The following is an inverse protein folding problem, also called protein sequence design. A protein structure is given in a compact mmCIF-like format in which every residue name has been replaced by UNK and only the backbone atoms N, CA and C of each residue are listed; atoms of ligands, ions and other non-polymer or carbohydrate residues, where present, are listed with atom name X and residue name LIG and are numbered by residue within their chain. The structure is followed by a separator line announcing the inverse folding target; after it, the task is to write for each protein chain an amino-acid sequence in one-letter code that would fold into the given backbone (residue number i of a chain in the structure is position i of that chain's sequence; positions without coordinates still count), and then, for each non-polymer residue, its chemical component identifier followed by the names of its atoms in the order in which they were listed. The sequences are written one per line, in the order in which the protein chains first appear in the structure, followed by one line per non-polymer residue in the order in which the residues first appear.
data_IF_706662008982
#
_entry.id   IF_706662008982
#
_cell.length_a   1.000
_cell.length_b   1.000
_cell.length_c   1.000
_cell.angle_alpha   90.00
_cell.angle_beta   90.00
_cell.angle_gamma   90.00
#
_symmetry.space_group_name_H-M   'P 1'
#
loop_
_entity.id
_entity.type
_entity.pdbx_description
1 polymer ?
#
# COMPACT_ATOMS: atom_id res chain seq x y z
N UNK A 1 -12.99 22.35 -10.68
CA UNK A 1 -13.38 22.33 -9.56
C UNK A 1 -13.97 21.90 -8.77
N UNK A 2 -15.40 21.57 -8.55
CA UNK A 2 -16.62 20.40 -8.01
C UNK A 2 -16.25 19.37 -9.20
N UNK A 3 -16.16 19.34 -10.55
CA UNK A 3 -15.73 18.04 -11.03
C UNK A 3 -15.06 17.62 -10.95
N UNK A 4 -13.60 18.41 -10.57
CA UNK A 4 -12.44 17.35 -10.33
C UNK A 4 -12.26 16.58 -8.66
N UNK A 5 -13.43 17.44 -7.83
CA UNK A 5 -13.42 16.53 -6.16
C UNK A 5 -14.01 15.13 -7.05
N UNK A 6 -15.33 15.78 -7.69
CA UNK A 6 -16.24 14.10 -7.86
C UNK A 6 -15.50 13.73 -8.83
N UNK A 7 -14.59 13.92 -9.67
CA UNK A 7 -13.69 12.61 -10.31
C UNK A 7 -12.61 12.13 -9.97
N UNK A 8 -11.89 12.87 -8.37
CA UNK A 8 -11.31 11.92 -7.39
C UNK A 8 -11.76 11.09 -6.44
N UNK A 9 -12.86 11.18 -5.86
CA UNK A 9 -13.81 10.25 -4.80
C UNK A 9 -13.55 8.62 -5.39
N UNK A 10 -14.13 8.52 -6.80
CA UNK A 10 -14.23 6.92 -7.35
C UNK A 10 -12.62 6.50 -6.83
N UNK A 11 -11.44 7.46 -7.33
CA UNK A 11 -10.66 6.78 -7.22
C UNK A 11 -9.85 6.60 -5.98
N UNK A 12 -10.08 7.43 -5.32
CA UNK A 12 -10.07 7.35 -3.60
C UNK A 12 -10.85 6.63 -2.52
N UNK A 13 -11.65 6.09 -3.13
CA UNK A 13 -12.24 4.44 -2.72
C UNK A 13 -11.66 3.63 -3.57
N UNK A 14 -11.49 3.88 -4.75
CA UNK A 14 -10.78 2.49 -5.36
C UNK A 14 -9.22 2.17 -5.25
N UNK A 15 -8.31 3.29 -4.63
CA UNK A 15 -7.62 3.30 -3.46
C UNK A 15 -7.38 2.35 -2.40
N UNK A 16 -8.35 2.78 -1.49
CA UNK A 16 -8.70 2.21 -0.14
C UNK A 16 -9.22 0.64 -0.22
N UNK A 17 -9.05 0.51 -1.53
CA UNK A 17 -9.36 -1.34 -1.48
C UNK A 17 -8.47 -1.90 -2.54
N UNK A 18 -7.16 -1.15 -2.89
CA UNK A 18 -6.45 -1.89 -3.68
C UNK A 18 -5.19 -2.50 -2.65
N UNK A 19 -5.21 -3.99 -2.72
CA UNK A 19 -4.71 -4.89 -1.90
C UNK A 19 -3.56 -4.63 -2.42
N UNK A 20 -2.24 -4.95 -1.19
CA UNK A 20 -0.73 -4.39 -1.18
C UNK A 20 -0.19 -4.49 0.04
N UNK A 21 0.99 -4.54 0.26
CA UNK A 21 1.70 -4.67 1.71
C UNK A 21 0.87 -4.15 2.61
N UNK A 22 0.93 -2.82 2.43
CA UNK A 22 0.55 -1.61 3.50
C UNK A 22 -1.08 -1.90 3.82
N UNK A 23 -1.89 -2.45 2.70
CA UNK A 23 -3.02 -2.52 3.11
C UNK A 23 -3.07 -4.21 4.44
N UNK A 24 -2.43 -5.16 3.82
CA UNK A 24 -2.08 -6.10 4.99
C UNK A 24 -1.83 -5.78 6.75
N UNK A 25 -0.89 -4.75 6.21
CA UNK A 25 0.15 -4.21 7.83
C UNK A 25 -0.77 -3.62 8.41
N UNK A 26 -1.44 -2.16 7.45
CA UNK A 26 -2.66 -1.43 8.31
C UNK A 26 -4.11 -2.70 9.15
N UNK A 27 -4.64 -3.32 8.18
CA UNK A 27 -5.82 -4.24 8.77
C UNK A 27 -4.71 -5.15 10.03
N UNK A 28 -3.69 -5.97 9.86
CA UNK A 28 -2.67 -6.59 11.32
C UNK A 28 -2.52 -5.22 12.35
N UNK A 29 -2.43 -3.98 12.17
CA UNK A 29 -2.05 -2.53 13.17
C UNK A 29 -3.33 -2.38 13.45
N UNK A 30 -4.55 -2.42 12.84
CA UNK A 30 -5.71 -2.14 13.42
C UNK A 30 -6.31 -3.48 14.26
N UNK A 31 -6.65 -4.50 13.76
CA UNK A 31 -6.41 -5.73 14.68
C UNK A 31 -5.84 -6.14 15.75
N UNK A 32 -4.90 -5.92 15.86
CA UNK A 32 -3.91 -6.04 16.98
C UNK A 32 -3.82 -5.11 18.05
N UNK A 33 -3.42 -3.75 17.37
CA UNK A 33 -2.28 -2.49 18.37
C UNK A 33 -3.85 -1.64 18.27
N UNK A 34 -5.01 -1.72 17.53
CA UNK A 34 -5.82 -0.85 17.64
C UNK A 34 -6.14 0.45 16.48
N UNK A 35 -7.05 1.32 17.00
CA UNK A 35 -7.32 2.45 16.07
C UNK A 35 -5.93 3.43 16.36
N UNK A 36 -5.80 4.04 17.40
CA UNK A 36 -4.26 4.88 17.29
C UNK A 36 -3.10 4.46 16.56
N UNK A 37 -2.67 2.98 17.00
CA UNK A 37 -2.03 2.62 15.70
C UNK A 37 -1.88 2.02 14.48
N UNK A 38 -2.87 2.16 14.00
CA UNK A 38 -2.96 2.01 12.70
C UNK A 38 -3.25 2.85 11.82
N UNK A 39 -4.04 3.99 12.59
CA UNK A 39 -4.05 5.46 11.96
C UNK A 39 -2.84 5.96 11.47
N UNK A 40 -1.76 5.77 12.68
CA UNK A 40 -1.00 6.66 12.86
C UNK A 40 0.43 5.94 11.74
N UNK A 41 -0.08 4.56 11.68
CA UNK A 41 0.63 3.44 10.26
C UNK A 41 -0.26 5.03 9.02
N UNK A 42 -0.96 4.68 8.97
CA UNK A 42 -1.62 5.14 7.44
C UNK A 42 -1.15 6.30 7.47
N UNK A 43 -0.94 7.42 8.36
CA UNK A 43 -0.49 8.57 8.09
C UNK A 43 0.88 8.45 7.39
N UNK A 44 1.51 7.60 7.79
CA UNK A 44 2.94 7.22 7.11
C UNK A 44 2.89 7.11 5.62
N UNK A 45 1.53 6.11 5.55
CA UNK A 45 1.47 5.65 4.20
C UNK A 45 0.91 6.95 3.17
N UNK A 46 0.18 7.84 3.79
CA UNK A 46 -0.51 8.74 3.11
C UNK A 46 1.14 10.03 2.58
N UNK A 47 2.08 9.64 3.85
CA UNK A 47 3.26 10.69 3.53
C UNK A 47 3.80 10.12 2.15
N UNK A 48 4.03 9.01 2.57
CA UNK A 48 4.68 8.28 1.16
C UNK A 48 4.02 8.61 -0.28
N UNK A 49 2.62 8.70 0.26
CA UNK A 49 1.93 9.12 -1.59
C UNK A 49 2.21 10.45 -2.12
N UNK A 50 2.40 11.29 -0.82
CA UNK A 50 2.52 12.66 -1.50
C UNK A 50 3.81 12.80 -1.93
N UNK A 51 4.51 12.47 -1.20
CA UNK A 51 6.03 12.57 -1.77
C UNK A 51 6.30 11.75 -3.02
N UNK A 52 5.61 10.69 -3.45
CA UNK A 52 5.45 10.11 -5.25
C UNK A 52 4.68 11.52 -5.85
N UNK A 53 3.55 12.01 -5.40
CA UNK A 53 2.73 12.96 -6.06
C UNK A 53 3.67 14.10 -6.43
N UNK A 54 4.54 14.40 -5.39
CA UNK A 54 4.96 15.60 -5.74
C UNK A 54 6.57 15.05 -6.46
N UNK A 55 6.78 14.09 -6.57
CA UNK A 55 8.11 12.98 -7.57
C UNK A 55 7.13 13.34 -9.13
N UNK A 56 6.22 12.75 -9.23
CA UNK A 56 5.21 12.81 -10.12
C UNK A 56 4.77 14.09 -11.02
N UNK A 57 4.87 14.89 -10.28
CA UNK A 57 4.53 16.31 -10.47
C UNK A 57 5.84 16.79 -11.32
N UNK A 58 6.97 17.07 -10.64
CA UNK A 58 8.00 17.86 -10.79
C UNK A 58 9.15 16.93 -11.82
N UNK A 59 8.42 15.71 -11.89
CA UNK A 59 9.68 15.21 -12.67
C UNK A 59 8.97 15.03 -14.45
N UNK A 60 9.84 14.70 -15.50
CA UNK A 60 9.74 14.84 -16.83
C UNK A 60 8.68 12.94 -16.71
N UNK A 61 7.80 13.04 -18.01
CA UNK A 61 7.33 11.84 -18.28
C UNK A 61 8.41 10.99 -18.24
N UNK A 62 9.01 10.95 -19.17
CA UNK A 62 10.18 9.94 -19.43
C UNK A 62 11.23 9.39 -18.57
N UNK A 63 11.52 10.46 -17.57
CA UNK A 63 12.78 10.33 -16.77
C UNK A 63 11.65 9.30 -15.43
N UNK A 64 10.69 9.53 -15.11
CA UNK A 64 9.29 8.67 -14.42
C UNK A 64 9.35 7.22 -14.39
N UNK A 65 8.75 7.02 -15.96
CA UNK A 65 8.83 6.28 -16.41
C UNK A 65 9.83 4.94 -16.77
N UNK A 66 11.32 5.60 -16.95
CA UNK A 66 12.37 5.14 -16.75
C UNK A 66 13.52 4.44 -15.34
N UNK A 67 12.66 5.35 -14.16
CA UNK A 67 12.63 5.23 -12.96
C UNK A 67 11.55 3.92 -12.44
N UNK A 68 9.99 4.09 -13.02
CA UNK A 68 9.59 3.27 -12.55
C UNK A 68 9.88 1.47 -12.97
N UNK A 69 9.88 1.75 -14.30
CA UNK A 69 10.17 0.61 -15.03
C UNK A 69 11.47 0.09 -15.11
N UNK A 70 12.33 0.04 -13.97
CA UNK A 70 13.24 0.33 -13.72
C UNK A 70 13.27 -1.05 -12.90
N UNK A 71 14.33 -2.16 -13.75
CA UNK A 71 14.17 -3.91 -12.86
C UNK A 71 14.89 -3.69 -11.41
N UNK A 72 16.05 -2.55 -11.46
CA UNK A 72 16.55 -2.44 -10.30
C UNK A 72 15.70 -2.38 -9.10
N UNK A 73 14.94 -1.39 -9.64
CA UNK A 73 13.90 -1.16 -7.92
C UNK A 73 12.74 -2.07 -7.79
N UNK A 74 12.51 -3.34 -8.80
CA UNK A 74 11.57 -4.41 -8.36
C UNK A 74 12.42 -4.90 -7.80
N UNK A 75 13.61 -5.32 -8.09
CA UNK A 75 14.59 -6.18 -7.08
C UNK A 75 14.81 -5.67 -5.79
N UNK A 76 14.81 -4.65 -5.82
CA UNK A 76 15.52 -4.02 -4.58
C UNK A 76 14.24 -4.08 -3.53
N UNK A 77 13.04 -3.48 -4.19
CA UNK A 77 12.02 -3.18 -3.31
C UNK A 77 11.47 -4.73 -2.77
N UNK A 78 11.47 -5.60 -3.84
CA UNK A 78 10.97 -7.00 -3.81
C UNK A 78 12.06 -7.51 -2.16
N UNK A 79 13.47 -7.46 -2.43
CA UNK A 79 14.29 -8.01 -1.65
C UNK A 79 13.81 -7.37 0.26
N UNK A 80 13.66 -5.70 0.02
CA UNK A 80 13.57 -5.45 1.51
C UNK A 80 11.67 -6.07 1.37
N UNK A 81 11.05 -5.87 0.97
CA UNK A 81 10.06 -6.05 1.38
C UNK A 81 9.85 -7.89 1.91
N UNK A 82 10.43 -8.85 0.93
CA UNK A 82 10.70 -10.20 1.05
C UNK A 82 11.44 -10.28 2.67
N UNK A 83 12.62 -9.65 3.28
CA UNK A 83 13.37 -9.76 4.25
C UNK A 83 12.57 -9.02 5.13
N UNK A 84 11.52 -7.93 5.50
CA UNK A 84 10.99 -7.97 5.80
C UNK A 84 9.74 -8.44 6.82
N UNK A 85 9.17 -9.50 5.45
CA UNK A 85 7.90 -10.68 6.01
C UNK A 85 8.82 -12.19 6.30
N UNK A 86 9.89 -11.70 5.99
CA UNK A 86 10.65 -13.15 6.98
C UNK A 86 11.33 -12.87 8.13
N UNK A 87 11.73 -11.93 8.24
CA UNK A 87 11.87 -11.55 10.32
C UNK A 87 10.71 -11.11 10.46
N UNK A 88 9.59 -10.71 9.92
CA UNK A 88 7.83 -10.95 10.53
C UNK A 88 7.70 -12.15 10.97
N UNK A 89 7.55 -13.22 9.88
CA UNK A 89 7.06 -14.49 10.00
C UNK A 89 8.22 -15.04 10.96
N UNK A 90 9.56 -15.19 11.50
CA UNK A 90 10.24 -15.70 12.40
C UNK A 90 9.75 -14.95 13.80
N UNK A 91 9.45 -13.72 13.96
CA UNK A 91 9.03 -13.25 15.21
C UNK A 91 7.35 -13.78 15.50
N UNK A 92 6.59 -13.55 14.80
CA UNK A 92 5.45 -14.46 15.07
C UNK A 92 5.66 -16.27 15.40
N UNK A 93 6.60 -16.85 14.34
CA UNK A 93 6.89 -18.37 15.19
C UNK A 93 7.49 -17.82 16.77
N UNK A 94 8.23 -17.36 17.09
CA UNK A 94 8.92 -17.77 18.42
C UNK A 94 7.86 -16.67 19.11
N UNK A 95 7.29 -15.74 19.37
CA UNK A 95 6.48 -15.26 20.13
C UNK A 95 5.33 -16.16 21.20
N UNK A 96 5.95 -16.11 22.13
CA UNK A 96 4.35 -16.55 23.35
C UNK A 96 3.96 -15.42 23.42
N UNK A 97 2.87 -14.98 23.04
CA UNK A 97 1.86 -14.26 23.00
C UNK A 97 0.62 -14.78 24.45
N UNK A 98 1.27 -13.69 25.75
CA UNK A 98 0.13 -13.82 26.57
C UNK A 98 -0.83 -13.01 26.60
N UNK A 99 -1.83 -12.88 27.60
CA UNK A 99 -3.15 -12.27 27.45
C UNK A 99 -2.75 -10.61 27.88
N UNK A 100 -1.60 -10.74 28.71
CA UNK A 100 -1.10 -9.46 29.32
C UNK A 100 -0.22 -8.63 28.23
N UNK A 101 0.18 -9.25 27.36
CA UNK A 101 0.97 -8.73 25.83
C UNK A 101 -0.33 -7.44 25.53
N UNK A 102 -1.41 -7.54 25.60
CA UNK A 102 -2.53 -6.86 25.00
C UNK A 102 -3.37 -6.11 25.84
N UNK A 103 -3.08 -5.99 27.42
CA UNK A 103 -3.78 -5.48 28.50
C UNK A 103 -2.25 -4.27 28.50
N UNK A 104 -2.43 -2.98 27.79
CA UNK A 104 -1.80 -1.72 28.15
C UNK A 104 -0.44 -2.14 27.34
N UNK A 105 -0.42 -1.95 26.18
CA UNK A 105 -0.07 -1.58 25.16
C UNK A 105 -0.34 0.14 25.13
N UNK A 106 -0.27 1.00 25.95
CA UNK A 106 -0.17 2.61 26.00
C UNK A 106 1.24 2.83 25.02
N UNK A 107 1.02 2.98 23.81
CA UNK A 107 1.86 3.45 23.11
C UNK A 107 2.59 4.39 23.90
N UNK A 108 3.93 4.07 23.60
CA UNK A 108 4.75 5.52 24.27
C UNK A 108 4.81 6.42 22.85
N UNK A 109 5.00 7.74 23.70
CA UNK A 109 5.32 8.36 22.45
C UNK A 109 6.36 8.29 21.16
N UNK A 110 7.66 7.73 22.04
CA UNK A 110 8.91 6.83 20.64
C UNK A 110 8.13 5.82 19.87
N UNK A 111 6.57 5.22 19.86
CA UNK A 111 6.02 4.43 19.11
C UNK A 111 5.23 5.18 18.28
N UNK A 112 5.04 6.48 18.23
CA UNK A 112 4.43 6.92 16.84
C UNK A 112 5.13 7.33 15.79
N UNK A 113 6.28 7.49 15.89
CA UNK A 113 7.08 7.93 14.86
C UNK A 113 7.75 6.74 14.12
N UNK A 114 7.94 5.72 15.12
CA UNK A 114 8.81 4.65 14.61
C UNK A 114 7.12 3.69 13.79
N UNK A 115 6.11 3.85 14.35
CA UNK A 115 4.69 3.14 13.54
C UNK A 115 4.46 4.03 12.13
N UNK A 116 4.93 5.39 12.36
CA UNK A 116 4.13 6.83 10.87
C UNK A 116 5.55 6.00 10.13
N UNK A 117 7.15 5.51 10.27
CA UNK A 117 8.23 5.13 9.56
C UNK A 117 7.83 4.30 8.95
N UNK A 118 7.02 3.14 9.36
CA UNK A 118 7.30 2.00 9.03
C UNK A 118 5.57 2.07 8.43
N UNK A 119 4.82 2.74 8.54
CA UNK A 119 3.97 2.79 6.86
C UNK A 119 4.84 3.76 6.04
N UNK A 120 5.44 5.12 6.14
CA UNK A 120 6.27 5.37 5.46
C UNK A 120 6.84 4.30 4.62
N UNK A 121 8.00 3.67 4.64
CA UNK A 121 8.75 2.75 3.91
C UNK A 121 8.38 1.53 3.13
N UNK A 122 7.02 0.78 4.19
CA UNK A 122 6.51 -0.18 3.42
C UNK A 122 5.86 0.32 2.03
N UNK A 123 5.25 1.28 2.18
CA UNK A 123 4.58 2.40 0.93
C UNK A 123 5.48 3.04 0.06
N UNK A 124 6.23 3.54 -0.19
CA UNK A 124 7.63 4.02 -0.39
C UNK A 124 8.20 2.70 -1.09
N UNK A 125 8.46 1.67 -0.64
CA UNK A 125 8.99 0.48 -1.06
C UNK A 125 8.10 0.24 -2.33
N UNK A 126 7.38 0.35 -2.34
CA UNK A 126 5.95 -0.32 -3.65
C UNK A 126 5.72 0.32 -4.69
N UNK A 127 6.90 0.14 -5.69
CA UNK A 127 7.01 0.95 -6.96
C UNK A 127 5.58 1.05 -7.40
N UNK A 128 4.14 -0.15 -7.19
CA UNK A 128 3.42 0.08 -7.76
C UNK A 128 2.44 1.06 -7.37
N UNK A 129 2.95 1.72 -6.19
CA UNK A 129 2.68 3.11 -5.76
C UNK A 129 2.89 4.24 -6.32
N UNK A 130 4.34 4.12 -6.99
CA UNK A 130 4.67 5.57 -7.90
C UNK A 130 3.85 4.74 -9.23
N UNK A 131 3.97 4.12 -9.66
CA UNK A 131 3.03 3.49 -10.78
C UNK A 131 2.10 4.38 -11.08
N UNK A 132 0.96 3.71 -9.67
CA UNK A 132 -0.06 4.17 -9.89
C UNK A 132 -0.53 5.77 -9.93
N UNK A 133 0.19 6.54 -8.97
CA UNK A 133 0.17 7.87 -8.96
C UNK A 133 0.67 8.74 -10.14
N UNK A 134 1.71 8.06 -10.92
CA UNK A 134 2.59 8.59 -12.47
C UNK A 134 1.27 8.27 -13.43
N UNK A 135 0.82 7.42 -13.17
CA UNK A 135 -0.40 6.79 -14.25
C UNK A 135 -1.62 7.56 -14.29
N UNK A 136 -2.30 8.12 -13.17
CA UNK A 136 -3.24 9.13 -12.29
C UNK A 136 -2.96 10.50 -13.16
N UNK A 137 -1.49 10.99 -13.02
CA UNK A 137 -1.17 12.29 -13.63
C UNK A 137 -1.26 12.07 -15.06
N UNK A 138 -0.83 11.33 -15.40
CA UNK A 138 -0.90 10.87 -16.86
C UNK A 138 -1.96 10.57 -17.80
N UNK A 139 -3.04 10.05 -17.03
CA UNK A 139 -4.40 9.78 -17.43
C UNK A 139 -5.24 11.37 -17.61
N UNK A 140 -5.20 11.87 -16.15
CA UNK A 140 -5.73 12.90 -16.27
C UNK A 140 -5.49 14.34 -15.93
N UNK A 141 -4.03 14.87 -16.02
CA UNK A 141 -2.83 15.23 -16.21
C UNK A 141 -3.90 16.68 -17.09
N UNK A 142 -3.96 16.02 -17.99
CA UNK A 142 -4.04 16.35 -19.72
C UNK A 142 -6.01 17.03 -19.40
N UNK A 143 -6.71 16.54 -18.83
CA UNK A 143 -7.90 17.00 -18.36
C UNK A 143 -8.02 17.95 -17.60
N UNK A 144 -6.97 18.11 -16.38
CA UNK A 144 -6.91 19.10 -15.79
C UNK A 144 -6.31 20.13 -16.27
N UNK A 145 -6.05 19.98 -17.77
CA UNK A 145 -4.83 21.22 -18.13
C UNK A 145 -3.33 21.47 -17.53
N UNK A 146 -3.27 20.53 -16.77
CA UNK A 146 -1.75 20.11 -16.06
C UNK A 146 -1.31 21.87 -14.54
N UNK A 147 -2.81 22.37 -14.83
CA UNK A 147 -3.06 23.96 -14.13
C UNK A 147 -2.74 22.90 -12.09
N UNK A 148 -1.93 23.24 -11.71
CA UNK A 148 -1.28 23.46 -9.99
C UNK A 148 -2.14 23.28 -9.30
N UNK A 149 -3.50 24.56 -9.50
CA UNK A 149 -4.65 24.39 -8.53
C UNK A 149 -5.31 23.61 -8.74
N UNK A 150 -5.99 22.74 -9.68
CA UNK A 150 -6.57 21.78 -10.62
C UNK A 150 -6.24 20.24 -10.11
N UNK A 151 -4.91 19.92 -10.01
CA UNK A 151 -4.36 19.01 -10.00
C UNK A 151 -4.43 18.79 -7.79
N UNK A 152 -3.88 20.01 -7.45
CA UNK A 152 -3.77 20.00 -6.27
C UNK A 152 -5.65 19.52 -5.39
N UNK A 153 -6.71 20.08 -6.15
CA UNK A 153 -8.03 19.80 -5.46
C UNK A 153 -8.34 18.47 -6.26
N UNK A 154 -7.58 17.77 -7.00
CA UNK A 154 -8.03 17.01 -7.82
C UNK A 154 -7.18 15.45 -6.62
N UNK A 155 -5.98 15.74 -6.75
CA UNK A 155 -5.45 14.61 -5.70
C UNK A 155 -5.58 14.61 -4.11
N UNK A 156 -6.40 15.89 -3.34
CA UNK A 156 -6.42 16.03 -2.49
C UNK A 156 -7.34 15.29 -2.54
N UNK A 157 -8.88 15.76 -3.47
CA UNK A 157 -9.92 14.77 -3.69
C UNK A 157 -9.23 13.08 -3.25
N UNK A 158 -9.27 12.30 -4.18
CA UNK A 158 -8.58 11.24 -3.75
C UNK A 158 -7.98 11.03 -2.79
N UNK A 159 -7.29 11.36 -1.88
CA UNK A 159 -6.09 11.32 -0.17
C UNK A 159 -7.27 11.29 0.17
N UNK A 160 -7.98 12.22 0.60
CA UNK A 160 -9.27 12.85 1.79
C UNK A 160 -10.36 11.40 1.48
N UNK A 161 -10.60 10.88 0.30
CA UNK A 161 -11.69 9.87 0.32
C UNK A 161 -10.80 9.00 0.45
N UNK A 162 -9.67 8.19 0.56
CA UNK A 162 -9.23 7.15 0.99
C UNK A 162 -8.63 7.05 2.11
N UNK A 163 -8.33 8.26 2.91
CA UNK A 163 -8.46 8.00 4.19
C UNK A 163 -9.76 7.61 4.96
N UNK A 164 -11.09 8.69 4.32
CA UNK A 164 -12.27 8.54 4.98
C UNK A 164 -12.26 7.15 5.10
N UNK A 165 -12.12 6.40 3.99
CA UNK A 165 -12.67 4.49 3.52
C UNK A 165 -11.25 4.00 4.57
N UNK A 166 -10.74 4.71 4.69
CA UNK A 166 -9.99 3.65 5.80
C UNK A 166 -9.73 3.69 7.26
N UNK A 167 -10.22 5.01 7.31
CA UNK A 167 -10.89 4.73 9.28
C UNK A 167 -12.01 4.12 8.97
N UNK A 168 -12.83 3.98 8.39
CA UNK A 168 -13.84 2.64 8.27
C UNK A 168 -13.65 1.41 8.24
N UNK A 169 -11.98 1.07 7.36
CA UNK A 169 -11.77 -0.03 7.40
C UNK A 169 -10.74 -0.55 8.85
N UNK A 170 -10.33 0.14 9.33
CA UNK A 170 -9.39 0.49 10.67
C UNK A 170 -10.52 -0.01 11.61
N UNK A 171 -11.77 0.85 11.47
CA UNK A 171 -12.62 1.00 12.61
C UNK A 171 -13.48 -0.97 12.54
N UNK A 172 -13.66 -1.23 11.62
CA UNK A 172 -13.91 -2.79 11.47
C UNK A 172 -12.61 -3.57 11.63
N UNK A 173 -11.75 -3.32 10.95
CA UNK A 173 -10.28 -4.34 11.61
C UNK A 173 -10.67 -4.21 12.82
N UNK A 174 -10.22 -3.15 13.82
CA UNK A 174 -10.37 -3.18 15.16
C UNK A 174 -11.32 -3.94 15.98
N UNK A 175 -12.49 -4.25 15.23
CA UNK A 175 -13.95 -4.84 16.11
C UNK A 175 -13.23 -6.25 15.77
N UNK A 176 -12.62 -6.90 14.98
CA UNK A 176 -11.85 -8.30 15.08
C UNK A 176 -11.00 -8.69 16.55
N UNK A 177 -10.34 -7.80 17.06
CA UNK A 177 -9.46 -7.23 18.19
C UNK A 177 -10.36 -8.73 19.08
N UNK A 178 -11.92 -8.10 19.55
CA UNK A 178 -12.35 -8.93 20.15
C UNK A 178 -12.80 -10.60 20.01
N UNK A 179 -12.40 -11.02 18.92
CA UNK A 179 -12.04 -12.38 18.77
C UNK A 179 -10.83 -12.61 18.68
N UNK A 180 -9.57 -11.73 18.75
CA UNK A 180 -8.49 -12.64 18.58
C UNK A 180 -7.62 -13.14 19.53
N UNK A 181 -7.80 -14.61 19.33
CA UNK A 181 -6.72 -15.22 21.02
C UNK A 181 -5.21 -15.36 20.65
N UNK A 182 -4.49 -15.52 21.71
CA UNK A 182 -2.70 -15.50 20.89
C UNK A 182 -3.00 -16.51 19.67
N UNK A 183 -3.17 -17.53 20.08
CA UNK A 183 -3.14 -18.67 18.98
C UNK A 183 -3.65 -17.95 17.54
N UNK A 184 -4.75 -17.17 17.11
CA UNK A 184 -5.45 -17.06 16.16
C UNK A 184 -4.92 -15.18 15.70
N UNK A 185 -4.17 -14.37 16.88
CA UNK A 185 -3.00 -13.93 16.45
C UNK A 185 -1.67 -14.04 15.79
N UNK A 186 -1.10 -15.16 16.38
CA UNK A 186 0.09 -15.62 15.59
C UNK A 186 -0.07 -16.50 14.26
N UNK A 187 -1.56 -16.81 13.65
CA UNK A 187 -1.55 -17.24 12.29
C UNK A 187 -1.95 -16.08 11.69
N UNK A 188 -2.61 -14.95 12.55
CA UNK A 188 -3.01 -13.60 11.37
C UNK A 188 -1.50 -13.29 11.22
N UNK A 189 -0.55 -12.82 11.64
CA UNK A 189 0.47 -12.22 11.82
C UNK A 189 1.40 -13.53 10.50
N UNK A 190 1.41 -14.75 10.68
CA UNK A 190 2.06 -15.60 9.96
C UNK A 190 1.71 -15.10 8.36
N UNK A 191 0.03 -15.67 8.49
CA UNK A 191 0.02 -15.13 6.95
C UNK A 191 -0.11 -13.67 6.29
N UNK A 192 0.07 -12.41 7.21
CA UNK A 192 0.41 -11.39 7.07
C UNK A 192 1.98 -11.13 5.87
N UNK A 193 2.62 -12.10 7.34
CA UNK A 193 3.98 -12.12 6.58
C UNK A 193 4.23 -13.09 5.22
N UNK A 194 3.54 -14.44 5.16
CA UNK A 194 3.80 -15.01 4.15
C UNK A 194 2.77 -14.16 2.64
N UNK A 195 2.26 -13.32 3.05
CA UNK A 195 1.80 -12.51 1.53
C UNK A 195 2.68 -11.38 1.54
N UNK A 196 3.61 -10.94 2.36
CA UNK A 196 4.83 -9.83 2.16
C UNK A 196 5.73 -10.81 1.75
N UNK A 197 6.18 -12.14 1.57
CA UNK A 197 6.92 -12.75 1.43
C UNK A 197 6.58 -13.11 -0.71
N UNK A 198 5.56 -13.42 -0.44
CA UNK A 198 4.81 -13.32 -2.02
C UNK A 198 5.17 -12.00 -3.00
N UNK A 199 4.19 -10.95 -2.09
CA UNK A 199 4.80 -9.45 -2.88
C UNK A 199 5.82 -9.32 -2.88
N UNK A 200 6.89 -9.96 -2.09
CA UNK A 200 8.28 -9.79 -2.40
C UNK A 200 9.27 -10.34 -3.74
N UNK A 201 8.74 -11.56 -3.46
CA UNK A 201 8.70 -12.85 -4.75
C UNK A 201 8.61 -12.26 -5.81
N UNK A 202 7.23 -11.76 -6.23
CA UNK A 202 6.72 -11.44 -7.22
C UNK A 202 7.17 -10.54 -7.80
N UNK A 203 7.45 -9.52 -6.95
CA UNK A 203 8.39 -7.73 -7.24
C UNK A 203 10.08 -8.23 -7.87
N UNK A 204 10.77 -9.27 -7.23
CA UNK A 204 12.14 -9.79 -7.89
C UNK A 204 11.95 -10.42 -9.06
N UNK A 205 10.84 -11.48 -9.47
CA UNK A 205 10.48 -12.38 -10.47
C UNK A 205 10.20 -11.20 -11.79
N UNK A 206 9.62 -10.05 -11.30
CA UNK A 206 9.20 -8.97 -12.38
C UNK A 206 10.83 -7.79 -12.57
N UNK A 207 11.44 -7.78 -11.61
CA UNK A 207 12.41 -7.27 -12.06
C UNK A 207 13.71 -8.47 -13.11
N UNK A 208 13.60 -9.16 -12.54
CA UNK A 208 14.65 -10.27 -13.33
C UNK A 208 14.55 -10.91 -14.66
N UNK A 209 12.78 -11.01 -14.88
CA UNK A 209 12.54 -11.23 -15.95
C UNK A 209 11.51 -10.71 -16.64
N UNK A 210 11.55 -9.22 -16.63
CA UNK A 210 10.83 -8.53 -17.29
C UNK A 210 9.85 -8.78 -18.94
N UNK A 211 10.43 -9.50 -19.55
CA UNK A 211 10.25 -9.48 -20.79
C UNK A 211 8.88 -10.70 -20.85
N UNK A 212 9.19 -11.92 -20.15
CA UNK A 212 8.40 -12.98 -19.78
C UNK A 212 7.31 -12.40 -18.82
N UNK A 213 7.43 -11.89 -18.13
CA UNK A 213 6.31 -11.26 -17.23
C UNK A 213 5.42 -10.75 -18.16
N UNK A 214 5.85 -9.89 -19.18
CA UNK A 214 4.94 -8.94 -19.53
C UNK A 214 4.67 -9.66 -21.01
N UNK A 215 4.99 -11.03 -21.70
CA UNK A 215 4.14 -12.31 -22.56
C UNK A 215 3.05 -12.68 -21.58
N UNK A 216 3.17 -12.98 -20.42
CA UNK A 216 1.91 -13.63 -19.65
C UNK A 216 0.88 -13.13 -19.44
N UNK A 217 1.62 -11.50 -18.68
CA UNK A 217 0.29 -10.30 -18.76
C UNK A 217 -0.81 -10.37 -20.24
N UNK A 218 0.43 -10.38 -21.20
CA UNK A 218 -0.49 -10.25 -23.03
C UNK A 218 -1.40 -11.68 -22.71
N UNK A 219 -0.83 -12.73 -22.82
CA UNK A 219 -1.39 -13.58 -22.91
C UNK A 219 -2.89 -13.75 -21.79
N UNK A 220 -2.96 -13.37 -20.90
CA UNK A 220 -3.59 -13.46 -20.11
C UNK A 220 -4.35 -12.54 -19.79
N UNK A 221 -4.39 -11.40 -20.77
CA UNK A 221 -5.19 -10.29 -21.26
C UNK A 221 -6.03 -10.65 -22.55
N UNK A 222 -5.28 -11.32 -23.43
CA UNK A 222 -5.75 -11.99 -24.75
C UNK A 222 -7.03 -13.17 -24.40
N UNK A 223 -6.60 -14.10 -23.35
CA UNK A 223 -7.66 -15.01 -22.86
C UNK A 223 -9.38 -14.43 -22.10
N UNK A 224 -8.83 -13.53 -21.17
CA UNK A 224 -9.95 -12.81 -20.67
C UNK A 224 -10.94 -12.06 -21.97
N UNK A 225 -10.09 -11.07 -22.85
CA UNK A 225 -10.94 -10.56 -24.03
C UNK A 225 -11.32 -11.72 -24.72
N UNK A 226 -11.07 -12.68 -24.85
CA UNK A 226 -11.81 -13.92 -25.60
C UNK A 226 -13.22 -14.27 -24.81
N UNK A 227 -12.75 -14.19 -23.56
CA UNK A 227 -14.34 -14.88 -22.88
C UNK A 227 -15.03 -13.96 -22.69
N UNK A 228 -15.00 -12.44 -22.32
CA UNK A 228 -15.83 -11.81 -22.22
C UNK A 228 -16.92 -11.73 -23.54
N UNK A 229 -15.86 -11.64 -24.85
CA UNK A 229 -17.20 -11.82 -26.33
C UNK A 229 -17.73 -13.35 -26.56
N UNK A 230 -17.30 -14.03 -25.82
CA UNK A 230 -18.98 -15.33 -25.75
C UNK A 230 -19.85 -14.93 -24.85
#
# INVERSE_FOLDING_TARGET
MLQDILSGIPLGVFLAFMVGPAFFILLETAAIRGFKAAFTFDIGVILADIVFIFIAYFSTNQLLRSIKDDPGLFIFGGGVLTIYGLIAYIKAKNATYTNADFEVQKLKRKDYLGIVAKGFLINFINIGVLGFWLGLLIIFGPSLEMKASRLVIFFTSIIVTYLLVDVLKILLAKKLNNKLTPRRITLFKKGISFLLIIFGLILILRGLIPKEIEKIEKDLENVSYKVDNL
#
